data_IF_713264564599
#
_entry.id   IF_713264564599
#
_cell.length_a   1.000
_cell.length_b   1.000
_cell.length_c   1.000
_cell.angle_alpha   90.00
_cell.angle_beta   90.00
_cell.angle_gamma   90.00
#
_symmetry.space_group_name_H-M   'P 1'
#
loop_
_entity.id
_entity.type
_entity.pdbx_description
1 polymer ?
#
# COMPACT_ATOMS: atom_id res chain seq x y z
N UNK A 1 22.42 -2.34 -3.78
CA UNK A 1 22.45 -0.96 -4.05
C UNK A 1 20.71 -0.57 -4.75
N UNK A 2 20.19 0.47 -4.43
CA UNK A 2 19.30 1.09 -5.31
C UNK A 2 19.81 2.39 -6.04
N UNK A 3 20.36 1.49 -7.16
CA UNK A 3 20.94 2.84 -8.27
C UNK A 3 19.76 3.07 -9.20
N UNK A 4 19.14 3.88 -8.79
CA UNK A 4 18.23 4.21 -9.77
C UNK A 4 18.91 5.13 -10.79
N UNK A 5 18.20 4.52 -11.71
CA UNK A 5 18.68 5.01 -12.84
C UNK A 5 18.71 6.64 -13.18
N UNK A 6 19.82 6.93 -13.78
CA UNK A 6 19.87 8.20 -14.22
C UNK A 6 18.88 8.91 -14.93
N UNK A 7 18.08 8.17 -15.81
CA UNK A 7 16.66 8.33 -16.71
C UNK A 7 15.81 8.69 -16.28
N UNK A 8 15.90 7.50 -14.76
CA UNK A 8 14.46 7.40 -13.94
C UNK A 8 13.48 8.22 -13.86
N UNK A 9 12.59 8.14 -14.33
CA UNK A 9 11.66 9.33 -13.55
C UNK A 9 11.98 9.80 -12.22
N UNK A 10 11.84 11.30 -11.74
CA UNK A 10 12.54 11.68 -10.33
C UNK A 10 11.62 11.01 -9.25
N UNK A 11 11.90 10.24 -8.06
CA UNK A 11 11.05 9.79 -7.17
C UNK A 11 10.54 10.87 -6.29
N UNK A 12 11.02 12.42 -6.36
CA UNK A 12 10.19 13.32 -5.42
C UNK A 12 9.24 13.33 -6.19
N UNK A 13 8.58 13.15 -6.86
CA UNK A 13 7.23 13.59 -7.58
C UNK A 13 7.07 14.80 -8.09
N UNK A 14 8.43 15.32 -8.84
CA UNK A 14 8.43 15.94 -9.51
C UNK A 14 7.93 16.16 -11.62
N UNK A 15 7.78 14.38 -11.41
CA UNK A 15 7.76 14.77 -12.94
C UNK A 15 8.35 14.38 -14.48
N UNK A 16 10.09 14.57 -13.40
CA UNK A 16 11.56 14.85 -14.28
C UNK A 16 12.38 13.62 -14.54
N UNK A 17 13.28 14.19 -14.78
CA UNK A 17 14.09 12.96 -14.94
C UNK A 17 14.87 13.09 -13.65
N UNK A 18 15.44 12.06 -13.14
CA UNK A 18 16.29 12.08 -11.62
C UNK A 18 17.40 12.90 -11.70
N UNK A 19 18.30 12.35 -13.32
CA UNK A 19 19.39 13.11 -13.35
C UNK A 19 19.30 14.86 -13.81
N UNK A 20 17.85 14.81 -14.13
CA UNK A 20 17.82 17.00 -14.21
C UNK A 20 17.22 17.38 -13.03
N UNK A 21 16.49 16.52 -12.08
CA UNK A 21 15.91 16.78 -10.86
C UNK A 21 16.95 16.78 -9.81
N UNK A 22 16.98 16.08 -8.89
CA UNK A 22 17.34 16.13 -7.66
C UNK A 22 18.89 15.48 -7.55
N UNK A 23 19.17 14.61 -8.67
CA UNK A 23 20.66 14.54 -8.93
C UNK A 23 21.45 15.65 -9.38
N UNK A 24 21.01 16.79 -9.77
CA UNK A 24 21.10 17.72 -10.27
C UNK A 24 20.91 19.14 -9.42
N UNK A 25 20.43 19.00 -8.42
CA UNK A 25 20.15 20.02 -7.49
C UNK A 25 20.79 19.24 -6.28
N UNK A 26 21.55 18.32 -6.23
CA UNK A 26 22.05 17.78 -4.60
C UNK A 26 21.61 17.41 -3.61
N UNK A 27 19.87 17.70 -3.96
CA UNK A 27 18.56 16.85 -2.99
C UNK A 27 19.14 15.43 -2.91
N UNK A 28 19.72 15.15 -1.59
CA UNK A 28 19.50 13.53 -1.43
C UNK A 28 17.84 12.87 -1.05
N UNK A 29 18.06 12.59 -2.36
CA UNK A 29 16.50 11.58 -2.21
C UNK A 29 16.46 10.66 -0.79
N UNK A 30 15.86 11.65 -0.05
CA UNK A 30 15.13 10.37 1.44
C UNK A 30 14.77 9.42 0.28
N UNK A 31 15.20 8.64 0.24
CA UNK A 31 14.26 7.10 0.44
C UNK A 31 13.73 7.20 1.24
N UNK A 32 12.37 7.53 1.50
CA UNK A 32 10.94 7.29 2.40
C UNK A 32 11.23 5.50 2.59
N UNK A 33 12.20 5.06 3.00
CA UNK A 33 12.33 3.75 3.51
C UNK A 33 13.37 4.12 5.08
N UNK A 34 12.36 5.09 5.97
CA UNK A 34 11.82 4.27 6.80
C UNK A 34 10.55 5.58 7.29
N UNK A 35 9.54 5.27 6.82
CA UNK A 35 8.46 5.51 7.56
C UNK A 35 8.61 4.21 8.36
N UNK A 36 8.91 4.87 9.87
CA UNK A 36 8.88 4.04 11.29
C UNK A 36 7.37 3.69 11.58
N UNK A 37 6.05 3.25 11.73
CA UNK A 37 5.22 2.90 12.08
C UNK A 37 4.75 4.03 13.21
N UNK A 38 4.21 5.39 12.69
CA UNK A 38 3.96 6.29 14.27
C UNK A 38 3.13 6.01 14.72
N UNK A 39 3.10 5.41 16.37
CA UNK A 39 1.84 4.65 16.77
C UNK A 39 1.33 5.76 17.21
N UNK A 40 0.48 6.87 17.16
CA UNK A 40 -0.57 7.37 17.64
C UNK A 40 -1.54 7.16 16.94
N UNK A 41 -1.82 6.07 16.83
CA UNK A 41 -2.95 5.64 15.76
C UNK A 41 -3.46 4.19 16.56
N UNK A 42 -3.96 4.70 17.92
CA UNK A 42 -4.08 3.44 18.86
C UNK A 42 -5.74 2.60 18.15
N UNK A 43 -6.63 3.91 17.58
CA UNK A 43 -8.08 3.75 16.89
C UNK A 43 -8.07 2.19 15.79
N UNK A 44 -5.94 1.89 14.77
CA UNK A 44 -6.16 0.89 13.80
C UNK A 44 -6.30 -0.11 14.73
N UNK A 45 -5.29 -0.52 15.75
CA UNK A 45 -5.19 -1.98 16.49
C UNK A 45 -6.60 -2.17 16.91
N UNK A 46 -7.12 -1.27 17.55
CA UNK A 46 -8.61 -0.96 18.56
C UNK A 46 -9.96 -1.49 17.82
N UNK A 47 -10.17 -0.91 16.11
CA UNK A 47 -11.14 -1.67 15.57
C UNK A 47 -10.74 -3.11 15.00
N UNK A 48 -9.40 -3.46 14.98
CA UNK A 48 -9.18 -5.00 14.77
C UNK A 48 -9.13 -6.05 15.58
N UNK A 49 -9.16 -5.71 16.56
CA UNK A 49 -9.08 -6.35 17.75
C UNK A 49 -11.31 -6.80 18.16
N UNK A 50 -11.39 -5.14 18.03
CA UNK A 50 -12.99 -5.35 18.24
C UNK A 50 -14.15 -5.68 17.55
N UNK A 51 -13.26 -5.91 15.71
CA UNK A 51 -14.06 -6.82 14.93
C UNK A 51 -13.45 -8.04 15.25
N UNK A 52 -12.27 -8.74 15.84
CA UNK A 52 -11.94 -9.97 16.24
C UNK A 52 -12.55 -10.51 17.17
N UNK A 53 -13.18 -9.99 18.25
CA UNK A 53 -13.61 -10.25 19.32
C UNK A 53 -15.33 -10.43 19.19
N UNK A 54 -16.02 -9.38 18.25
CA UNK A 54 -17.22 -9.55 17.65
C UNK A 54 -17.67 -10.81 16.67
N UNK A 55 -16.36 -11.53 15.78
CA UNK A 55 -16.48 -12.38 15.01
C UNK A 55 -16.00 -13.76 16.09
N UNK A 56 -15.98 -13.81 16.91
CA UNK A 56 -15.64 -14.50 18.33
C UNK A 56 -16.79 -14.84 19.06
N UNK A 57 -17.60 -13.51 19.37
CA UNK A 57 -18.54 -13.28 20.04
C UNK A 57 -19.70 -13.95 19.53
N UNK A 58 -19.99 -13.52 18.02
CA UNK A 58 -21.03 -14.03 17.54
C UNK A 58 -21.18 -15.66 16.77
N UNK A 59 -20.17 -15.73 16.75
CA UNK A 59 -19.66 -17.24 16.23
C UNK A 59 -19.55 -18.14 17.28
N UNK A 60 -19.80 -17.72 18.44
CA UNK A 60 -20.30 -18.66 19.66
C UNK A 60 -21.85 -18.31 20.01
N UNK A 61 -22.35 -17.67 19.36
CA UNK A 61 -23.86 -16.86 19.65
C UNK A 61 -24.66 -18.18 18.79
N UNK A 62 -24.54 -18.18 17.27
CA UNK A 62 -25.64 -18.60 16.05
C UNK A 62 -25.22 -19.71 15.62
N UNK A 63 -23.71 -19.92 16.45
CA UNK A 63 -23.37 -21.33 15.44
C UNK A 63 -22.36 -20.82 14.17
N UNK A 64 -20.84 -21.44 14.15
CA UNK A 64 -20.01 -21.15 13.38
C UNK A 64 -20.43 -21.00 12.15
N UNK A 65 -21.27 -21.77 11.17
CA UNK A 65 -21.91 -21.34 9.95
C UNK A 65 -22.25 -20.27 9.66
N UNK A 66 -23.19 -19.23 10.52
CA UNK A 66 -23.24 -18.14 10.64
C UNK A 66 -22.66 -16.84 10.19
N UNK A 67 -21.54 -17.01 11.50
CA UNK A 67 -19.87 -15.87 11.78
C UNK A 67 -19.50 -16.05 10.73
N UNK A 68 -19.29 -17.47 10.17
CA UNK A 68 -18.16 -17.21 8.60
C UNK A 68 -18.67 -16.80 7.31
N UNK A 69 -19.94 -16.42 7.19
CA UNK A 69 -20.59 -15.93 6.08
C UNK A 69 -20.66 -14.31 6.53
N UNK A 70 -21.24 -14.04 7.47
CA UNK A 70 -20.93 -12.29 7.92
C UNK A 70 -19.74 -12.08 8.02
N UNK A 71 -18.58 -12.63 7.93
CA UNK A 71 -17.22 -11.77 8.21
C UNK A 71 -16.42 -11.79 6.75
N UNK A 72 -17.19 -13.15 6.30
CA UNK A 72 -16.74 -12.91 4.79
C UNK A 72 -16.88 -11.98 3.45
N UNK A 73 -18.55 -12.07 4.08
CA UNK A 73 -19.06 -10.43 3.15
C UNK A 73 -18.69 -8.96 3.64
N UNK A 74 -18.58 -9.08 5.15
CA UNK A 74 -17.98 -7.47 5.69
C UNK A 74 -16.67 -7.22 5.12
N UNK A 75 -15.42 -8.38 5.09
CA UNK A 75 -14.31 -8.76 4.95
C UNK A 75 -14.36 -7.84 3.04
N UNK A 76 -15.10 -8.72 2.25
CA UNK A 76 -15.02 -8.45 0.94
C UNK A 76 -15.77 -6.88 0.86
N UNK A 77 -16.61 -5.91 1.23
CA UNK A 77 -16.99 -4.77 1.37
C UNK A 77 -16.36 -3.91 1.77
N UNK A 78 -15.55 -4.19 3.40
CA UNK A 78 -14.36 -3.50 3.07
C UNK A 78 -13.06 -3.56 2.55
N UNK A 79 -13.01 -4.54 1.96
CA UNK A 79 -11.89 -4.70 1.00
C UNK A 79 -11.70 -3.70 -0.29
N UNK A 80 -13.21 -3.39 -0.76
CA UNK A 80 -14.05 -3.12 -1.62
C UNK A 80 -13.54 -1.56 -1.20
N UNK A 81 -13.66 -0.95 -0.17
CA UNK A 81 -13.97 0.45 0.60
C UNK A 81 -12.66 1.26 0.77
N UNK A 82 -11.97 -0.19 0.94
CA UNK A 82 -10.45 0.54 1.11
C UNK A 82 -9.83 0.77 -0.59
N UNK A 83 -9.61 -0.52 -1.32
CA UNK A 83 -9.23 0.27 -2.89
C UNK A 83 -10.03 1.42 -3.30
N UNK A 84 -11.19 1.61 -3.41
CA UNK A 84 -11.48 2.56 -3.81
C UNK A 84 -11.29 3.84 -3.09
N UNK A 85 -10.99 4.06 -1.83
CA UNK A 85 -10.31 5.14 -1.17
C UNK A 85 -8.84 5.42 -1.38
N UNK A 86 -8.23 4.55 -1.55
CA UNK A 86 -6.76 4.51 -1.35
C UNK A 86 -6.56 3.63 -2.66
N UNK A 87 -6.70 4.30 -3.29
CA UNK A 87 -6.16 3.56 -5.12
C UNK A 87 -4.48 2.86 -5.02
N UNK A 88 -4.21 2.23 -5.46
CA UNK A 88 -2.68 1.92 -5.30
C UNK A 88 -2.14 2.29 -5.91
N UNK A 89 -0.70 2.88 -5.92
CA UNK A 89 0.40 4.17 -6.48
C UNK A 89 0.70 3.37 -7.62
N UNK A 90 0.51 4.28 -8.74
CA UNK A 90 0.58 3.68 -10.56
C UNK A 90 1.88 3.06 -10.25
N UNK A 91 1.74 2.07 -11.12
CA UNK A 91 2.74 0.97 -11.32
C UNK A 91 3.90 2.29 -11.84
N UNK A 92 4.90 2.09 -11.96
CA UNK A 92 6.20 3.14 -12.64
C UNK A 92 6.45 2.79 -14.38
N UNK A 93 6.35 1.55 -14.51
CA UNK A 93 5.85 1.07 -15.48
C UNK A 93 4.58 0.79 -16.30
N UNK A 94 4.02 1.07 -16.04
CA UNK A 94 2.42 0.69 -16.67
C UNK A 94 2.15 1.58 -17.62
N UNK A 95 3.07 2.23 -18.33
CA UNK A 95 3.11 2.85 -19.83
C UNK A 95 4.46 3.00 -20.67
N UNK A 96 5.49 2.09 -20.34
CA UNK A 96 6.84 1.94 -20.72
C UNK A 96 6.83 0.33 -22.00
N UNK A 97 6.21 0.73 -22.93
CA UNK A 97 6.15 -0.38 -23.81
C UNK A 97 8.00 -1.15 -24.36
N UNK A 98 8.81 -0.44 -23.66
CA UNK A 98 9.84 -1.10 -23.17
C UNK A 98 10.79 -2.20 -22.28
N UNK A 99 9.35 -2.14 -21.42
CA UNK A 99 9.70 -3.32 -19.74
C UNK A 99 9.70 -4.44 -20.22
N UNK A 100 9.44 -4.99 -21.82
CA UNK A 100 9.79 -5.99 -21.64
C UNK A 100 11.32 -6.83 -21.37
N UNK A 101 11.81 -7.18 -21.02
CA UNK A 101 12.95 -7.93 -20.56
C UNK A 101 13.30 -9.23 -21.89
N UNK A 102 13.50 -8.41 -22.75
CA UNK A 102 14.70 -9.17 -23.68
C UNK A 102 15.46 -10.00 -22.46
N UNK A 103 15.60 -10.76 -22.49
CA UNK A 103 16.84 -11.46 -21.84
C UNK A 103 17.92 -11.87 -22.68
N UNK A 104 19.07 -11.18 -22.45
CA UNK A 104 20.41 -11.29 -22.73
C UNK A 104 20.89 -12.73 -23.17
#
# INVERSE_FOLDING_TARGET
>A
MNDIARNAPCPCGSGRKYKQCCLRSGKRIRTTETGEPEPRSLWIPAILLAGLVAAVAVGMWKGFGLGVTTFGVFGIIAGLILIFRNPPPPNPNAGDPAGLNFGS
#
